data_IF_407861094856
#
_entry.id   IF_407861094856
#
_cell.length_a   1.000
_cell.length_b   1.000
_cell.length_c   1.000
_cell.angle_alpha   90.00
_cell.angle_beta   90.00
_cell.angle_gamma   90.00
#
_symmetry.space_group_name_H-M   'P 1'
#
loop_
_entity.id
_entity.type
_entity.pdbx_description
1 polymer ?
#
# COMPACT_ATOMS: atom_id res chain seq x y z
N UNK A 1 -10.48 26.25 15.10
CA UNK A 1 -9.75 27.02 13.68
C UNK A 1 -9.50 25.53 13.04
N UNK A 2 -9.96 25.70 11.97
CA UNK A 2 -9.98 24.72 11.13
C UNK A 2 -8.60 24.74 9.87
N UNK A 3 -7.65 23.64 9.41
CA UNK A 3 -7.18 24.06 8.73
C UNK A 3 -7.03 24.03 7.47
N UNK A 4 -6.79 24.43 6.26
CA UNK A 4 -6.77 24.30 4.92
C UNK A 4 -6.59 23.38 4.37
N UNK A 5 -6.69 22.39 3.02
CA UNK A 5 -6.50 21.26 2.64
C UNK A 5 -5.10 21.47 1.98
N UNK A 6 -4.44 22.89 1.62
CA UNK A 6 -3.36 22.78 1.20
C UNK A 6 -2.43 22.74 2.77
N UNK A 7 -2.81 23.12 3.87
CA UNK A 7 -1.77 23.01 4.81
C UNK A 7 -1.75 21.71 5.74
N UNK A 8 -3.01 20.82 5.21
CA UNK A 8 -2.95 19.57 5.78
C UNK A 8 -1.50 18.90 4.47
N UNK A 9 -1.48 19.41 3.46
CA UNK A 9 -1.33 18.72 2.47
C UNK A 9 0.57 18.38 3.03
N UNK A 10 0.88 20.01 3.09
CA UNK A 10 2.34 20.80 3.22
C UNK A 10 2.35 19.78 4.33
N UNK A 11 1.95 19.44 5.57
CA UNK A 11 2.42 19.44 6.74
C UNK A 11 2.37 17.65 6.56
N UNK A 12 1.59 16.66 6.04
CA UNK A 12 1.64 15.45 5.83
C UNK A 12 2.95 15.32 5.00
N UNK A 13 3.50 16.22 4.07
CA UNK A 13 4.65 15.57 2.83
C UNK A 13 6.11 15.90 4.10
N UNK A 14 6.00 16.41 5.29
CA UNK A 14 6.71 16.57 6.25
C UNK A 14 7.11 15.35 7.16
N UNK A 15 5.72 14.30 6.99
CA UNK A 15 5.68 13.60 8.14
C UNK A 15 6.25 12.22 7.31
N UNK A 16 7.90 11.84 7.87
CA UNK A 16 8.20 11.12 7.21
C UNK A 16 7.74 9.20 7.78
N UNK A 17 7.43 8.70 6.60
CA UNK A 17 6.73 7.47 6.70
C UNK A 17 7.65 6.40 6.15
N UNK A 18 7.27 4.86 6.46
CA UNK A 18 7.98 3.98 5.30
C UNK A 18 6.79 4.04 3.96
N UNK A 19 7.36 3.11 3.05
CA UNK A 19 6.26 2.85 2.04
C UNK A 19 5.96 1.46 1.93
N UNK A 20 5.45 1.03 1.86
CA UNK A 20 5.01 -0.55 1.91
C UNK A 20 4.18 -0.77 0.29
N UNK A 21 4.73 -2.20 0.22
CA UNK A 21 4.08 -2.65 -1.11
C UNK A 21 3.04 -4.04 -0.61
N UNK A 22 1.42 -3.76 -0.49
CA UNK A 22 0.68 -4.84 -0.62
C UNK A 22 0.55 -5.54 -1.77
N UNK A 23 0.51 -7.09 -1.13
CA UNK A 23 0.54 -7.47 -2.47
C UNK A 23 -0.36 -8.95 -1.86
N UNK A 24 -1.46 -9.86 -3.03
CA UNK A 24 -2.38 -10.37 -3.10
C UNK A 24 -2.67 -11.38 -3.87
N UNK A 25 -3.25 -12.33 -3.95
CA UNK A 25 -4.06 -12.65 -5.24
C UNK A 25 -5.62 -12.38 -5.08
N UNK A 26 -5.97 -12.26 -6.43
CA UNK A 26 -7.02 -11.71 -6.43
C UNK A 26 -7.58 -12.66 -8.01
N UNK A 27 -8.46 -13.78 -7.82
CA UNK A 27 -8.94 -14.53 -9.13
C UNK A 27 -8.16 -15.45 -9.66
N UNK A 28 -6.74 -15.63 -8.93
CA UNK A 28 -5.97 -16.51 -9.58
C UNK A 28 -4.74 -15.70 -10.00
N UNK A 29 -4.89 -14.16 -10.22
CA UNK A 29 -3.87 -13.30 -10.32
C UNK A 29 -3.19 -12.52 -9.24
N UNK A 30 -2.40 -12.40 -9.59
CA UNK A 30 -1.56 -11.51 -8.58
C UNK A 30 -1.49 -10.03 -8.81
N UNK A 31 -1.56 -9.51 -7.40
CA UNK A 31 -1.89 -7.71 -7.73
C UNK A 31 -1.09 -6.98 -6.02
N UNK A 32 -1.43 -6.01 -6.62
CA UNK A 32 -0.96 -5.20 -5.16
C UNK A 32 -1.15 -3.57 -5.53
N UNK A 33 -0.46 -2.81 -4.36
CA UNK A 33 -0.84 -1.68 -4.44
C UNK A 33 0.01 -0.87 -3.40
N UNK A 34 0.54 0.25 -3.92
CA UNK A 34 1.60 0.95 -2.57
C UNK A 34 0.70 1.78 -1.55
N UNK A 35 1.12 1.41 -0.36
CA UNK A 35 0.07 2.07 0.89
C UNK A 35 1.22 2.82 1.89
N UNK A 36 1.20 3.79 2.46
CA UNK A 36 1.78 4.37 2.96
C UNK A 36 1.09 4.71 4.63
N UNK A 37 -0.05 4.27 4.56
CA UNK A 37 -0.65 4.49 5.57
C UNK A 37 -0.43 3.05 6.05
N UNK A 38 0.87 2.67 7.05
CA UNK A 38 0.96 1.15 7.82
C UNK A 38 1.48 1.91 9.10
N UNK A 39 1.05 0.98 10.29
CA UNK A 39 1.54 1.11 11.20
C UNK A 39 1.60 -0.43 11.83
N UNK A 40 2.69 -0.46 12.84
CA UNK A 40 2.39 -1.76 14.12
C UNK A 40 0.83 -1.38 14.67
N UNK A 41 0.40 -2.33 15.45
CA UNK A 41 -0.94 -1.90 16.12
C UNK A 41 -0.75 -3.13 17.19
N UNK A 42 -0.24 -4.21 17.39
CA UNK A 42 -0.11 -5.21 18.27
C UNK A 42 1.14 -6.11 18.66
N UNK A 43 1.79 -6.03 19.36
CA UNK A 43 2.83 -7.20 19.41
C UNK A 43 2.41 -8.28 20.03
N UNK A 44 1.36 -8.31 20.88
CA UNK A 44 0.57 -9.94 21.33
C UNK A 44 -0.96 -9.89 21.30
N UNK A 45 -1.42 -10.48 20.12
CA UNK A 45 -0.70 -11.24 19.46
C UNK A 45 -0.33 -9.86 18.23
N UNK A 46 0.58 -10.30 16.92
CA UNK A 46 0.98 -9.38 16.03
C UNK A 46 0.26 -9.21 15.05
N UNK A 47 0.12 -7.78 15.06
CA UNK A 47 -1.02 -7.17 14.49
C UNK A 47 -0.54 -6.28 13.79
N UNK A 48 -1.11 -5.62 12.10
CA UNK A 48 -0.62 -4.10 11.64
C UNK A 48 -2.09 -3.55 11.17
N UNK A 49 -2.11 -2.27 11.13
CA UNK A 49 -3.15 -1.31 10.59
C UNK A 49 -2.60 -0.83 9.09
N UNK A 50 -3.09 -1.00 8.10
CA UNK A 50 -2.91 -0.29 7.32
C UNK A 50 -4.93 0.20 6.27
N UNK A 51 -5.10 1.08 6.01
CA UNK A 51 -5.91 1.69 5.46
C UNK A 51 -5.67 1.72 3.84
N UNK A 52 -6.94 1.20 3.28
CA UNK A 52 -7.61 1.19 2.17
C UNK A 52 -8.30 1.73 1.52
N UNK A 53 -8.46 3.12 0.79
CA UNK A 53 -9.10 4.16 0.29
C UNK A 53 -10.81 3.00 -0.51
N UNK A 54 -12.06 3.14 -0.32
CA UNK A 54 -12.55 2.50 -0.81
C UNK A 54 -13.09 2.85 -2.39
N UNK A 55 -12.67 3.81 -2.81
CA UNK A 55 -12.92 3.97 -4.14
C UNK A 55 -11.88 2.91 -5.15
N UNK A 56 -10.93 2.59 -4.37
CA UNK A 56 -9.71 1.56 -5.01
C UNK A 56 -10.37 0.41 -5.18
N UNK A 57 -10.24 -0.32 -6.58
CA UNK A 57 -10.74 -2.16 -6.64
C UNK A 57 -10.02 -3.02 -5.75
N UNK A 58 -8.60 -2.40 -5.37
CA UNK A 58 -7.70 -3.35 -4.00
C UNK A 58 -8.65 -3.37 -2.75
N UNK A 59 -9.25 -2.80 -2.47
CA UNK A 59 -10.25 -2.72 -1.41
C UNK A 59 -10.74 -3.50 -1.48
N UNK A 60 -12.06 -4.03 -2.17
CA UNK A 60 -12.98 -4.93 -2.22
C UNK A 60 -12.00 -6.31 -2.26
N UNK A 61 -10.94 -6.55 -2.83
CA UNK A 61 -10.55 -7.48 -3.02
C UNK A 61 -9.58 -8.48 -1.87
N UNK A 62 -9.10 -6.95 -0.98
CA UNK A 62 -8.86 -7.44 0.58
C UNK A 62 -10.37 -7.76 1.21
N UNK A 63 -10.49 -9.20 1.16
CA UNK A 63 -11.69 -9.52 2.36
C UNK A 63 -11.03 -9.75 3.23
N UNK A 64 -12.00 -9.76 4.81
CA UNK A 64 -11.57 -10.65 6.12
C UNK A 64 -11.35 -12.07 5.10
N UNK A 65 -10.18 -12.51 6.06
CA UNK A 65 -9.64 -13.96 5.63
C UNK A 65 -8.69 -14.09 4.70
N UNK A 66 -8.94 -13.24 4.06
CA UNK A 66 -7.85 -12.73 3.38
C UNK A 66 -6.27 -12.98 3.50
N UNK A 67 -5.18 -13.23 3.23
CA UNK A 67 -3.67 -13.34 2.99
C UNK A 67 -3.13 -12.50 2.17
N UNK A 68 -2.15 -11.51 2.79
CA UNK A 68 -1.54 -10.55 2.12
C UNK A 68 -0.14 -10.80 2.31
N UNK A 69 0.70 -10.31 1.80
CA UNK A 69 2.15 -9.52 1.67
C UNK A 69 2.41 -8.60 1.84
N UNK A 70 3.47 -8.29 3.12
CA UNK A 70 4.22 -7.02 2.96
C UNK A 70 5.22 -6.85 3.03
N UNK A 71 5.74 -6.03 1.84
CA UNK A 71 7.13 -5.56 1.32
C UNK A 71 7.58 -4.23 1.95
N UNK A 72 8.39 -4.15 2.61
CA UNK A 72 8.68 -2.21 3.13
C UNK A 72 9.84 -2.37 2.16
N UNK A 73 9.57 -1.20 1.18
CA UNK A 73 10.74 -0.49 0.26
C UNK A 73 11.62 -0.08 0.86
N UNK A 74 12.87 -0.23 -0.01
CA UNK A 74 13.68 0.75 0.22
C UNK A 74 13.93 2.21 -0.40
N UNK A 75 14.88 2.74 -0.22
CA UNK A 75 15.03 4.15 -0.75
C UNK A 75 15.31 4.44 -1.93
N UNK A 76 15.65 3.06 -2.69
CA UNK A 76 16.06 2.87 -3.99
C UNK A 76 14.62 2.26 -4.36
N UNK A 77 13.63 2.13 -4.19
CA UNK A 77 12.37 1.08 -4.52
C UNK A 77 11.63 2.19 -5.14
N UNK A 78 12.21 3.53 -5.28
CA UNK A 78 10.65 4.97 -5.75
C UNK A 78 10.22 4.16 -7.25
N UNK A 79 10.66 4.04 -8.40
CA UNK A 79 9.94 3.34 -8.95
C UNK A 79 8.84 2.36 -9.02
N UNK A 80 9.95 1.25 -8.26
CA UNK A 80 8.57 0.53 -7.79
C UNK A 80 7.49 0.72 -7.24
N UNK A 81 7.66 1.24 -6.31
CA UNK A 81 6.54 1.70 -5.17
C UNK A 81 5.94 2.80 -6.33
N UNK A 82 5.86 3.65 -7.40
CA UNK A 82 5.22 3.98 -8.28
C UNK A 82 4.32 3.50 -9.54
N UNK A 83 5.25 2.28 -9.55
CA UNK A 83 4.43 1.29 -10.31
C UNK A 83 3.55 0.75 -9.78
N UNK A 84 3.62 0.54 -8.31
CA UNK A 84 2.52 -0.49 -7.75
C UNK A 84 1.59 0.46 -7.35
N UNK A 85 1.45 1.65 -7.60
CA UNK A 85 0.48 2.93 -7.39
C UNK A 85 -0.10 3.34 -8.66
N UNK A 86 -0.02 2.53 -9.70
CA UNK A 86 -0.36 2.98 -11.22
C UNK A 86 -1.77 2.03 -11.80
N UNK A 87 -2.64 2.91 -11.58
CA UNK A 87 -3.85 1.23 -12.12
C UNK A 87 -3.56 1.16 -13.25
N UNK A 88 -2.95 1.45 -14.37
CA UNK A 88 -2.98 1.37 -15.59
C UNK A 88 -1.63 0.56 -16.10
N UNK A 89 -1.02 -0.57 -14.93
CA UNK A 89 -0.06 -0.90 -14.63
C UNK A 89 -0.29 -2.53 -14.41
N UNK A 90 -0.65 -3.46 -15.48
CA UNK A 90 -1.21 -4.96 -14.94
C UNK A 90 0.20 -5.24 -13.79
N UNK A 91 -0.41 -5.59 -12.42
CA UNK A 91 0.40 -5.93 -11.17
C UNK A 91 1.04 -7.12 -11.28
N UNK A 92 0.12 -8.33 -12.00
CA UNK A 92 0.61 -9.71 -12.41
C UNK A 92 1.97 -9.61 -13.12
N UNK A 93 1.75 -9.17 -14.27
CA UNK A 93 2.86 -9.18 -15.26
C UNK A 93 4.07 -8.20 -14.03
N UNK A 94 4.03 -7.35 -13.55
CA UNK A 94 4.76 -6.53 -12.74
C UNK A 94 5.44 -7.94 -11.75
N UNK A 95 4.63 -8.31 -10.98
CA UNK A 95 4.87 -9.26 -10.07
C UNK A 95 6.13 -10.01 -10.66
N UNK A 96 5.24 -10.71 -11.78
CA UNK A 96 6.28 -11.82 -11.78
C UNK A 96 7.45 -11.36 -12.62
N UNK A 97 7.78 -10.37 -13.06
CA UNK A 97 8.86 -9.71 -13.88
C UNK A 97 10.23 -9.79 -12.66
N UNK A 98 9.85 -9.93 -11.37
CA UNK A 98 10.74 -8.97 -10.22
C UNK A 98 11.60 -10.64 -9.57
N UNK A 99 12.69 -10.30 -9.10
CA UNK A 99 13.52 -11.24 -9.40
C UNK A 99 13.28 -11.67 -7.28
#
# INVERSE_FOLDING_TARGET
MAITDDTFKELMKRFASGVTLITFENEGRLSGLTVSSFCSLSMNPPLILICIDKKIPSHDSLKNGSSFGVNICTSKQGKLAWDFANSNIDKNELILSLD
#
